data_IF_936648562319
#
_entry.id   IF_936648562319
#
_cell.length_a   1.000
_cell.length_b   1.000
_cell.length_c   1.000
_cell.angle_alpha   90.00
_cell.angle_beta   90.00
_cell.angle_gamma   90.00
#
_symmetry.space_group_name_H-M   'P 1'
#
loop_
_entity.id
_entity.type
_entity.pdbx_description
1 polymer ?
#
# COMPACT_ATOMS: atom_id res chain seq x y z
N UNK A 1 22.14 -13.09 10.33
CA UNK A 1 20.58 -13.50 9.63
C UNK A 1 19.90 -12.51 9.31
N UNK A 2 19.51 -12.20 7.98
CA UNK A 2 19.06 -10.44 7.87
C UNK A 2 17.95 -10.13 8.46
N UNK A 3 17.55 -8.91 8.81
CA UNK A 3 16.21 -8.54 9.25
C UNK A 3 16.03 -7.79 7.53
N UNK A 4 14.55 -8.19 7.01
CA UNK A 4 14.27 -7.66 6.50
C UNK A 4 12.84 -6.67 6.59
N UNK A 5 13.07 -5.56 6.43
CA UNK A 5 11.93 -4.49 6.62
C UNK A 5 10.83 -4.79 6.28
N UNK A 6 9.47 -5.55 6.84
CA UNK A 6 8.23 -5.49 6.38
C UNK A 6 7.36 -4.00 5.61
N UNK A 7 7.48 -4.25 4.47
CA UNK A 7 6.85 -3.43 3.41
C UNK A 7 5.07 -3.97 3.34
N UNK A 8 4.49 -2.71 4.67
CA UNK A 8 3.39 -3.02 4.75
C UNK A 8 1.99 -2.74 3.78
N UNK A 9 2.80 -1.83 2.75
CA UNK A 9 2.81 -1.43 1.81
C UNK A 9 1.87 -2.15 0.68
N UNK A 10 3.39 -3.14 0.01
CA UNK A 10 3.10 -4.36 -0.79
C UNK A 10 2.21 -5.40 0.23
N UNK A 11 2.29 -5.94 1.19
CA UNK A 11 1.22 -6.47 2.00
C UNK A 11 -0.02 -6.21 1.42
N UNK A 12 -0.24 -4.78 1.51
CA UNK A 12 -1.51 -4.58 1.51
C UNK A 12 -2.24 -4.47 0.08
N UNK A 13 -1.19 -3.72 -0.95
CA UNK A 13 -1.75 -4.29 -2.17
C UNK A 13 -2.38 -6.00 -2.44
N UNK A 14 -1.05 -6.43 -2.54
CA UNK A 14 -0.94 -8.01 -2.46
C UNK A 14 -2.12 -8.64 -2.23
N UNK A 15 -2.99 -8.39 -0.74
CA UNK A 15 -4.31 -8.80 -0.37
C UNK A 15 -5.28 -8.46 -0.96
N UNK A 16 -5.27 -7.52 -1.50
CA UNK A 16 -6.64 -6.40 -2.40
C UNK A 16 -6.37 -7.34 -3.20
N UNK A 17 -5.42 -7.75 -3.83
CA UNK A 17 -4.89 -8.33 -5.39
C UNK A 17 -4.45 -7.82 -5.94
N UNK A 18 -2.89 -7.02 -5.95
CA UNK A 18 -2.28 -6.84 -6.53
C UNK A 18 -2.20 -5.35 -7.38
N UNK A 19 -1.01 -4.91 -7.60
CA UNK A 19 -1.10 -3.42 -8.33
C UNK A 19 -2.02 -3.13 -9.51
N UNK A 20 -2.70 -3.94 -10.29
CA UNK A 20 -3.29 -4.08 -10.95
C UNK A 20 -4.56 -3.54 -10.80
N UNK A 21 -5.08 -4.54 -9.38
CA UNK A 21 -6.39 -4.24 -9.35
C UNK A 21 -6.57 -3.14 -8.35
N UNK A 22 -5.50 -2.60 -6.99
CA UNK A 22 -5.31 -1.38 -6.70
C UNK A 22 -5.68 -0.41 -7.82
N UNK A 23 -5.24 -0.29 -8.75
CA UNK A 23 -5.07 0.83 -9.94
C UNK A 23 -6.58 1.16 -10.56
N UNK A 24 -7.34 -0.06 -10.58
CA UNK A 24 -8.59 -0.15 -10.91
C UNK A 24 -9.57 0.19 -10.01
N UNK A 25 -9.47 0.06 -8.55
CA UNK A 25 -10.26 0.37 -7.61
C UNK A 25 -10.35 1.46 -7.15
N UNK A 26 -8.99 2.12 -7.34
CA UNK A 26 -8.99 3.52 -6.59
C UNK A 26 -8.95 4.99 -8.19
N UNK A 27 -8.56 3.88 -9.27
CA UNK A 27 -8.66 5.25 -10.49
C UNK A 27 -7.64 5.79 -10.68
N UNK A 28 -6.76 4.67 -10.67
CA UNK A 28 -4.82 5.74 -10.50
C UNK A 28 -4.47 4.69 -11.28
N UNK A 29 -3.10 5.41 -11.85
CA UNK A 29 -2.24 4.88 -12.65
C UNK A 29 -1.80 3.54 -11.79
N UNK A 30 -1.15 2.86 -12.09
CA UNK A 30 -0.34 1.36 -11.63
C UNK A 30 0.90 1.65 -11.55
N UNK A 31 1.64 2.81 -12.04
CA UNK A 31 2.73 3.38 -11.98
C UNK A 31 2.50 3.52 -10.39
N UNK A 32 1.39 4.63 -9.76
CA UNK A 32 1.15 5.35 -8.52
C UNK A 32 1.60 4.05 -7.35
N UNK A 33 0.36 3.08 -7.84
CA UNK A 33 0.88 1.81 -7.24
C UNK A 33 2.25 1.76 -6.64
N UNK A 34 3.21 1.12 -7.66
CA UNK A 34 3.91 0.84 -7.67
C UNK A 34 5.09 2.14 -6.81
N UNK A 35 4.88 3.16 -7.01
CA UNK A 35 5.69 4.08 -6.48
C UNK A 35 5.55 3.78 -4.95
N UNK A 36 4.05 3.82 -4.45
CA UNK A 36 4.27 3.64 -2.80
C UNK A 36 4.82 2.31 -2.17
N UNK A 37 4.82 1.24 -3.17
CA UNK A 37 5.30 -0.23 -2.97
C UNK A 37 6.69 0.64 -2.56
N UNK A 38 7.31 0.99 -3.45
CA UNK A 38 8.90 1.15 -3.60
C UNK A 38 9.03 2.43 -3.01
N UNK A 39 8.47 3.26 -2.22
CA UNK A 39 8.54 4.35 -0.82
C UNK A 39 7.84 3.58 0.72
N UNK A 40 7.61 2.50 0.38
CA UNK A 40 6.63 2.01 1.72
C UNK A 40 5.94 2.76 2.30
N UNK A 41 5.21 3.99 1.66
CA UNK A 41 4.41 4.17 2.23
C UNK A 41 3.23 5.09 1.33
N UNK A 42 2.23 5.48 1.79
CA UNK A 42 1.22 6.53 1.18
C UNK A 42 1.28 7.35 1.37
N UNK A 43 1.03 8.57 0.88
CA UNK A 43 1.32 9.88 1.22
C UNK A 43 -0.49 10.49 0.97
N UNK A 44 -0.90 9.79 0.32
CA UNK A 44 -2.58 10.53 0.40
C UNK A 44 -3.12 10.00 1.11
N UNK A 45 -3.49 10.56 2.37
CA UNK A 45 -4.25 10.25 3.58
C UNK A 45 -5.46 8.57 2.95
N UNK A 46 -6.20 9.48 2.16
CA UNK A 46 -7.62 9.13 1.48
C UNK A 46 -7.05 7.45 1.08
N UNK A 47 -6.45 7.63 0.15
CA UNK A 47 -5.74 6.13 -0.45
C UNK A 47 -5.45 5.51 0.86
N UNK A 48 -4.08 5.51 1.62
CA UNK A 48 -4.04 5.01 2.82
C UNK A 48 -5.00 4.44 3.72
N UNK A 49 -5.96 5.08 3.98
CA UNK A 49 -7.26 5.02 5.04
C UNK A 49 -7.94 3.73 4.12
N UNK A 50 -8.72 4.12 2.81
CA UNK A 50 -9.46 3.11 1.90
C UNK A 50 -8.69 1.49 2.03
N UNK A 51 -7.29 1.85 1.38
CA UNK A 51 -6.44 0.74 1.36
C UNK A 51 -6.18 -0.59 2.56
N UNK A 52 -5.77 0.68 3.62
CA UNK A 52 -5.86 -0.22 5.19
C UNK A 52 -7.11 -0.89 5.28
N UNK A 53 -8.40 -0.57 4.94
CA UNK A 53 -9.97 -0.79 5.71
C UNK A 53 -9.59 -1.88 4.39
N UNK A 54 -9.26 -2.10 3.41
CA UNK A 54 -9.59 -3.28 2.28
C UNK A 54 -8.75 -4.04 2.94
N UNK A 55 -7.47 -4.00 3.28
CA UNK A 55 -6.72 -4.94 3.51
C UNK A 55 -6.33 -5.55 5.22
N UNK A 56 -7.31 -5.14 5.87
CA UNK A 56 -7.23 -5.27 7.00
C UNK A 56 -5.87 -4.66 7.79
N UNK A 57 -5.24 -4.01 7.49
CA UNK A 57 -4.32 -2.90 8.13
C UNK A 57 -4.75 -1.70 8.59
N UNK A 58 -3.80 -1.53 9.75
CA UNK A 58 -4.03 0.13 10.06
C UNK A 58 -3.53 1.31 9.40
N UNK A 59 -3.96 2.10 9.15
CA UNK A 59 -3.64 3.48 8.52
C UNK A 59 -2.04 3.77 8.87
N UNK A 60 -1.87 3.74 10.10
CA UNK A 60 -0.18 4.47 10.34
C UNK A 60 0.54 3.28 9.69
N UNK A 61 0.40 1.93 9.50
CA UNK A 61 1.49 1.07 8.62
C UNK A 61 1.63 1.38 7.44
N UNK A 62 0.55 1.67 6.76
CA UNK A 62 0.54 2.42 4.81
C UNK A 62 1.26 3.80 5.08
N UNK A 63 0.72 4.65 5.97
CA UNK A 63 1.61 6.01 5.96
C UNK A 63 2.69 6.17 6.73
N UNK A 64 3.47 5.20 7.66
CA UNK A 64 4.76 5.23 8.35
C UNK A 64 5.51 4.59 7.33
N UNK A 65 6.69 4.82 7.20
CA UNK A 65 8.10 3.88 7.05
C UNK A 65 8.74 3.50 8.19
N UNK A 66 8.20 3.56 9.44
CA UNK A 66 9.50 2.50 10.39
C UNK A 66 8.54 1.74 10.91
#
# INVERSE_FOLDING_TARGET
>A
MFYIPENHVKTAVDRVGGPTKVSTLFGIATGTVHTWIKQRRISNIDYAAKLAQMSGLQVQQLRSTR
#
